data_IF_443608303258
#
_entry.id   IF_443608303258
#
_cell.length_a   1.000
_cell.length_b   1.000
_cell.length_c   1.000
_cell.angle_alpha   90.00
_cell.angle_beta   90.00
_cell.angle_gamma   90.00
#
_symmetry.space_group_name_H-M   'P 1'
#
loop_
_entity.id
_entity.type
_entity.pdbx_description
1 polymer ?
#
# COMPACT_ATOMS: atom_id res chain seq x y z
N UNK A 1 -18.39 -8.27 -12.62
CA UNK A 1 -18.45 -7.70 -14.00
C UNK A 1 -16.84 -6.83 -13.92
N UNK A 2 -16.22 -6.70 -15.33
CA UNK A 2 -15.55 -5.89 -15.55
C UNK A 2 -15.55 -4.85 -15.94
N UNK A 3 -15.26 -3.70 -15.02
CA UNK A 3 -15.55 -2.09 -15.09
C UNK A 3 -15.54 -1.73 -16.25
N UNK A 4 -16.16 -0.94 -17.57
CA UNK A 4 -16.00 -0.88 -18.74
C UNK A 4 -15.79 0.24 -18.54
N UNK A 5 -14.56 0.62 -19.29
CA UNK A 5 -13.93 2.15 -19.32
C UNK A 5 -14.01 2.22 -20.89
N UNK A 6 -14.34 3.65 -20.89
CA UNK A 6 -14.87 4.54 -22.15
C UNK A 6 -13.74 4.62 -22.98
N UNK A 7 -13.32 5.57 -24.01
CA UNK A 7 -12.14 5.84 -24.91
C UNK A 7 -11.94 6.90 -24.26
N UNK A 8 -12.97 7.73 -24.08
CA UNK A 8 -12.36 9.06 -23.49
C UNK A 8 -12.06 9.16 -22.13
N UNK A 9 -11.93 7.71 -21.11
CA UNK A 9 -11.53 7.68 -20.03
C UNK A 9 -10.13 7.34 -19.71
N UNK A 10 -10.26 6.67 -21.18
CA UNK A 10 -8.51 6.26 -21.49
C UNK A 10 -7.54 7.44 -21.77
N UNK A 11 -7.95 8.09 -22.80
CA UNK A 11 -7.37 9.52 -23.56
C UNK A 11 -6.79 10.52 -22.16
N UNK A 12 -8.28 10.82 -21.31
CA UNK A 12 -7.90 11.31 -20.17
C UNK A 12 -7.00 10.86 -18.94
N UNK A 13 -6.63 9.47 -18.99
CA UNK A 13 -5.94 8.78 -18.15
C UNK A 13 -4.59 8.79 -18.33
N UNK A 14 -4.38 8.86 -19.58
CA UNK A 14 -2.83 8.78 -20.43
C UNK A 14 -2.05 9.34 -19.01
N UNK A 15 -0.69 8.81 -19.00
CA UNK A 15 0.51 9.68 -18.95
C UNK A 15 1.38 9.95 -19.65
N UNK A 16 2.18 11.14 -19.10
CA UNK A 16 3.52 11.73 -20.10
C UNK A 16 4.16 10.89 -20.49
N UNK A 17 5.41 10.84 -21.56
CA UNK A 17 6.12 10.12 -21.84
C UNK A 17 7.35 10.37 -20.64
N UNK A 18 7.41 11.33 -19.79
CA UNK A 18 7.86 11.12 -18.87
C UNK A 18 7.62 10.67 -17.35
N UNK A 19 6.52 10.66 -17.18
CA UNK A 19 5.96 10.40 -16.03
C UNK A 19 5.95 8.84 -16.34
N UNK A 20 5.56 8.04 -17.41
CA UNK A 20 5.73 6.80 -18.07
C UNK A 20 7.34 6.33 -17.98
N UNK A 21 8.81 6.91 -18.24
CA UNK A 21 10.19 6.91 -17.80
C UNK A 21 10.47 7.00 -16.24
N UNK A 22 9.74 7.72 -15.72
CA UNK A 22 10.02 7.77 -14.16
C UNK A 22 9.28 6.72 -13.30
N UNK A 23 8.21 6.37 -13.51
CA UNK A 23 7.06 5.94 -12.88
C UNK A 23 6.98 3.98 -13.39
N UNK A 24 8.06 3.52 -13.84
CA UNK A 24 8.14 2.19 -14.45
C UNK A 24 9.25 1.92 -14.11
N UNK A 25 10.39 2.66 -13.43
CA UNK A 25 11.53 2.65 -12.81
C UNK A 25 10.92 1.32 -11.25
N UNK A 26 11.58 0.68 -10.96
CA UNK A 26 11.33 -0.29 -9.75
C UNK A 26 12.45 -0.01 -8.76
N UNK A 27 12.50 1.27 -8.76
CA UNK A 27 13.62 2.19 -7.60
C UNK A 27 12.76 3.58 -7.54
N UNK A 28 12.20 3.90 -6.81
CA UNK A 28 11.61 5.26 -6.60
C UNK A 28 12.31 6.13 -5.39
N UNK A 29 12.86 7.14 -5.68
CA UNK A 29 13.73 8.00 -4.55
C UNK A 29 12.08 9.18 -4.82
N UNK A 30 12.02 9.10 -3.56
CA UNK A 30 10.96 9.58 -3.17
C UNK A 30 11.11 10.35 -1.52
N UNK A 31 11.20 12.06 -1.35
CA UNK A 31 11.17 12.42 0.19
C UNK A 31 10.45 11.43 0.61
N UNK A 32 10.60 11.44 2.20
CA UNK A 32 9.70 11.02 3.05
C UNK A 32 9.08 12.09 3.97
N UNK A 33 7.71 12.46 4.23
CA UNK A 33 6.83 12.69 4.70
C UNK A 33 6.70 12.66 6.17
N UNK A 34 6.56 13.18 7.45
CA UNK A 34 6.06 13.15 8.65
C UNK A 34 5.27 14.45 9.09
N UNK A 35 3.93 13.74 9.13
CA UNK A 35 2.62 14.04 10.10
C UNK A 35 2.70 13.83 11.70
N UNK A 36 2.53 15.20 12.41
CA UNK A 36 2.65 15.26 14.06
C UNK A 36 1.58 14.35 14.71
N UNK A 37 0.62 13.92 14.43
CA UNK A 37 -0.30 13.44 14.27
C UNK A 37 -0.71 12.16 13.93
N UNK A 38 -0.07 11.39 13.32
CA UNK A 38 -0.18 10.44 12.57
C UNK A 38 1.80 9.71 13.12
N UNK A 39 1.73 8.42 13.13
CA UNK A 39 2.99 7.74 13.33
C UNK A 39 3.66 7.36 11.92
N UNK A 40 2.62 7.39 11.43
CA UNK A 40 3.26 6.63 9.95
C UNK A 40 2.34 7.05 8.35
N UNK A 41 3.01 8.39 8.04
CA UNK A 41 2.20 8.58 6.72
C UNK A 41 3.48 8.46 5.40
N UNK A 42 2.83 8.15 4.63
CA UNK A 42 3.85 8.16 3.25
C UNK A 42 3.05 9.82 2.21
N UNK A 43 4.08 9.77 1.60
CA UNK A 43 4.38 11.17 0.64
C UNK A 43 2.93 11.18 -0.58
N UNK A 44 2.09 12.31 -0.58
CA UNK A 44 0.87 12.05 -1.38
C UNK A 44 1.83 11.66 -2.84
N UNK A 45 2.94 11.69 -3.22
CA UNK A 45 3.76 11.41 -4.56
C UNK A 45 3.44 9.96 -4.87
N UNK A 46 3.53 8.97 -3.88
CA UNK A 46 3.82 7.66 -3.59
C UNK A 46 2.62 7.41 -4.00
N UNK A 47 1.11 7.55 -3.64
CA UNK A 47 -0.61 6.86 -4.57
C UNK A 47 -0.11 7.99 -5.45
N UNK A 48 0.00 8.82 -5.68
CA UNK A 48 -0.16 9.97 -7.01
C UNK A 48 0.27 9.28 -8.15
N UNK A 49 1.69 8.23 -8.36
CA UNK A 49 2.55 7.13 -9.22
C UNK A 49 1.41 6.24 -9.43
N UNK A 50 0.66 5.81 -8.52
CA UNK A 50 0.39 4.37 -8.34
C UNK A 50 -1.20 4.52 -8.95
N UNK A 51 -2.44 5.33 -8.35
CA UNK A 51 -2.98 5.90 -9.09
C UNK A 51 -3.66 6.00 -10.83
N UNK A 52 -2.18 7.17 -10.95
CA UNK A 52 -2.08 7.55 -12.34
C UNK A 52 -1.89 6.31 -13.13
N UNK A 53 -1.15 5.33 -13.09
CA UNK A 53 -0.49 4.03 -13.20
C UNK A 53 -1.47 3.35 -13.42
N UNK A 54 -2.28 2.73 -12.38
CA UNK A 54 -3.49 1.86 -12.54
C UNK A 54 -5.03 1.74 -12.29
N UNK A 55 -5.31 2.91 -12.47
CA UNK A 55 -6.42 3.35 -12.48
C UNK A 55 -7.16 3.89 -13.66
N UNK A 56 -7.78 4.02 -14.07
CA UNK A 56 -8.59 5.17 -14.92
C UNK A 56 -9.44 6.27 -13.99
N UNK A 57 -9.37 8.02 -14.94
CA UNK A 57 -10.37 9.05 -14.03
C UNK A 57 -11.89 8.52 -14.41
N UNK A 58 -12.50 8.67 -12.84
CA UNK A 58 -13.80 8.43 -13.02
C UNK A 58 -14.14 6.75 -12.11
N UNK A 59 -13.07 5.92 -11.99
CA UNK A 59 -13.25 4.68 -11.48
C UNK A 59 -12.39 5.07 -9.83
N UNK A 60 -13.18 4.28 -8.94
CA UNK A 60 -12.96 4.59 -7.48
C UNK A 60 -11.70 3.99 -7.16
N UNK A 61 -10.66 4.49 -6.34
CA UNK A 61 -9.96 4.04 -5.75
C UNK A 61 -9.99 3.88 -3.67
N UNK A 62 -9.57 2.64 -3.61
CA UNK A 62 -10.48 2.22 -2.15
C UNK A 62 -8.82 2.36 -1.09
N UNK A 63 -8.64 2.35 0.23
CA UNK A 63 -7.72 3.00 1.07
C UNK A 63 -8.61 2.24 2.15
N UNK A 64 -8.20 1.00 2.53
CA UNK A 64 -8.90 0.29 3.47
C UNK A 64 -8.09 0.79 5.43
N UNK A 65 -6.93 0.81 4.92
CA UNK A 65 -6.47 1.61 6.11
C UNK A 65 -6.02 3.02 6.03
N UNK A 66 -7.08 3.91 5.72
CA UNK A 66 -7.33 4.91 5.24
C UNK A 66 -6.05 6.60 6.08
N UNK A 67 -5.92 5.97 7.52
CA UNK A 67 -5.27 6.92 8.39
C UNK A 67 -5.36 8.31 8.46
N UNK A 68 -4.39 9.16 7.78
CA UNK A 68 -4.87 10.87 7.37
C UNK A 68 -5.47 11.16 6.08
N UNK A 69 -5.77 10.18 5.11
CA UNK A 69 -6.68 10.16 3.91
C UNK A 69 -5.70 10.45 2.82
N UNK A 70 -4.61 10.53 2.76
CA UNK A 70 -3.42 11.10 1.86
C UNK A 70 -3.67 10.23 0.49
N UNK A 71 -4.25 8.73 0.21
CA UNK A 71 -4.43 8.27 -1.01
C UNK A 71 -6.14 8.60 -1.32
N UNK A 72 -7.29 8.70 -0.76
CA UNK A 72 -8.55 9.16 -1.00
C UNK A 72 -8.32 10.86 -1.69
N UNK A 73 -7.64 11.82 -1.00
CA UNK A 73 -7.36 12.73 -1.39
C UNK A 73 -6.71 13.07 -2.68
N UNK A 74 -5.54 12.04 -2.81
CA UNK A 74 -4.33 12.42 -4.63
C UNK A 74 -5.07 11.59 -5.29
N UNK A 75 -6.35 10.38 -5.44
CA UNK A 75 -7.41 10.22 -5.94
C UNK A 75 -8.39 10.78 -6.74
N UNK A 76 -9.00 11.99 -5.59
CA UNK A 76 -9.72 12.92 -5.94
C UNK A 76 -8.88 13.99 -6.66
N UNK A 77 -8.24 14.94 -6.64
CA UNK A 77 -7.21 15.42 -7.03
C UNK A 77 -6.71 15.10 -8.58
N UNK A 78 -6.76 13.38 -8.80
CA UNK A 78 -6.48 12.82 -10.20
C UNK A 78 -7.93 12.77 -10.64
N UNK A 79 -9.25 13.25 -10.01
CA UNK A 79 -10.47 12.42 -11.00
C UNK A 79 -10.53 11.21 -10.84
N UNK A 80 -10.71 10.59 -10.03
CA UNK A 80 -11.05 9.59 -9.35
C UNK A 80 -11.81 9.97 -8.21
N UNK A 81 -12.55 8.66 -7.71
CA UNK A 81 -13.44 8.35 -6.37
C UNK A 81 -12.27 7.93 -5.62
N UNK A 82 -12.01 8.85 -4.61
CA UNK A 82 -11.03 8.11 -3.30
C UNK A 82 -11.92 7.73 -2.47
N UNK A 83 -12.14 6.72 -1.78
CA UNK A 83 -12.83 5.34 -0.64
C UNK A 83 -11.88 5.56 0.35
N UNK A 84 -11.87 6.33 1.51
CA UNK A 84 -10.53 5.91 2.47
C UNK A 84 -11.70 5.17 3.97
N UNK A 85 -10.96 4.23 4.67
CA UNK A 85 -11.78 3.56 5.86
C UNK A 85 -10.57 3.53 6.98
N UNK A 86 -11.19 3.86 7.72
CA UNK A 86 -10.16 3.75 9.22
C UNK A 86 -10.96 3.28 10.47
N UNK A 87 -10.66 2.24 11.22
CA UNK A 87 -11.28 2.26 12.59
C UNK A 87 -11.17 3.51 13.78
N UNK A 88 -10.22 3.67 13.49
CA UNK A 88 -10.35 5.04 14.25
C UNK A 88 -10.97 6.44 14.34
N UNK A 89 -11.74 6.67 14.92
CA UNK A 89 -12.92 7.93 14.61
C UNK A 89 -11.78 9.25 14.88
N UNK A 90 -11.14 9.14 15.32
CA UNK A 90 -9.92 10.74 15.20
C UNK A 90 -9.57 10.46 13.91
N UNK A 91 -8.81 9.74 13.21
CA UNK A 91 -8.51 10.17 11.72
C UNK A 91 -10.02 10.35 10.54
N UNK A 92 -10.98 9.66 11.00
CA UNK A 92 -11.83 9.87 9.99
C UNK A 92 -12.51 10.86 10.06
N UNK A 93 -12.61 12.04 11.27
CA UNK A 93 -12.90 13.72 11.76
C UNK A 93 -12.09 14.03 11.10
N UNK A 94 -10.61 13.94 11.26
CA UNK A 94 -9.86 14.51 10.89
C UNK A 94 -9.66 14.56 9.48
N UNK A 95 -9.95 13.68 8.39
CA UNK A 95 -10.22 13.24 7.01
C UNK A 95 -11.15 14.17 6.52
N UNK A 96 -12.38 14.20 7.35
CA UNK A 96 -13.74 15.29 7.16
C UNK A 96 -13.83 16.02 7.26
N UNK A 97 -12.64 16.84 7.75
CA UNK A 97 -12.26 18.19 8.14
C UNK A 97 -11.41 18.52 6.90
N UNK A 98 -10.28 17.99 6.47
CA UNK A 98 -9.88 17.89 5.36
C UNK A 98 -10.50 18.00 3.88
N UNK A 99 -11.36 17.12 3.81
CA UNK A 99 -12.49 17.03 2.68
C UNK A 99 -12.99 18.06 2.58
N UNK A 100 -13.61 18.82 3.73
CA UNK A 100 -14.19 20.35 3.64
C UNK A 100 -13.65 21.53 2.96
N UNK A 101 -12.05 21.43 3.53
CA UNK A 101 -11.28 21.83 2.81
C UNK A 101 -10.99 21.79 1.15
N UNK A 102 -11.26 20.99 0.60
CA UNK A 102 -11.04 21.13 -0.77
C UNK A 102 -12.20 21.43 -1.72
N UNK A 103 -11.28 21.47 -2.78
CA UNK A 103 -13.12 22.22 -3.98
C UNK A 103 -13.73 21.56 -4.23
N UNK A 104 -14.95 21.93 -4.84
CA UNK A 104 -16.27 21.16 -4.92
C UNK A 104 -16.18 20.22 -5.37
N UNK A 105 -15.43 19.97 -6.48
CA UNK A 105 -15.39 18.47 -7.20
C UNK A 105 -14.75 17.51 -6.47
N UNK A 106 -13.35 18.11 -6.40
CA UNK A 106 -12.50 17.05 -5.28
C UNK A 106 -13.29 16.62 -4.20
N UNK A 107 -14.15 17.68 -3.47
CA UNK A 107 -14.95 17.34 -2.19
C UNK A 107 -15.83 16.38 -2.52
N UNK A 108 -16.55 16.16 -3.41
CA UNK A 108 -17.26 15.67 -3.85
C UNK A 108 -16.84 13.71 -4.37
N UNK A 109 -15.58 14.04 -4.81
CA UNK A 109 -14.76 12.97 -4.91
C UNK A 109 -14.27 12.00 -3.63
N UNK A 110 -13.98 12.99 -2.73
CA UNK A 110 -13.11 12.06 -1.31
C UNK A 110 -14.62 11.42 -0.52
N UNK A 111 -14.46 10.03 -0.10
CA UNK A 111 -15.13 9.58 0.83
C UNK A 111 -14.43 8.90 2.10
N UNK A 112 -14.41 9.66 2.78
CA UNK A 112 -14.08 9.28 4.21
C UNK A 112 -15.18 8.56 4.56
N UNK A 113 -14.81 7.53 5.33
CA UNK A 113 -15.66 6.44 6.24
C UNK A 113 -14.91 6.28 7.67
N UNK A 114 -15.81 5.83 8.45
CA UNK A 114 -15.43 4.68 9.88
C UNK A 114 -15.93 3.83 9.42
N UNK A 115 -14.98 2.42 9.52
CA UNK A 115 -15.64 0.84 9.40
C UNK A 115 -13.92 0.14 9.45
N UNK A 116 -14.04 -1.15 9.33
CA UNK A 116 -12.93 -2.18 9.56
C UNK A 116 -12.81 -2.78 8.17
N UNK A 117 -11.23 -2.61 8.08
CA UNK A 117 -10.49 -3.06 6.62
C UNK A 117 -11.42 -5.12 6.35
N UNK A 118 -11.60 -5.56 7.08
CA UNK A 118 -12.02 -6.84 7.56
C UNK A 118 -13.33 -7.03 7.28
N UNK A 119 -14.24 -5.74 7.25
CA UNK A 119 -15.66 -6.18 7.08
C UNK A 119 -16.35 -5.11 6.15
N UNK A 120 -15.52 -4.59 4.56
CA UNK A 120 -16.53 -3.55 3.57
C UNK A 120 -17.80 -3.41 3.28
N UNK A 121 -18.27 -2.25 3.90
CA UNK A 121 -19.68 -1.95 3.33
C UNK A 121 -19.63 -1.94 1.99
N UNK A 122 -19.30 -2.51 0.99
CA UNK A 122 -18.67 -2.38 -1.03
C UNK A 122 -19.04 -3.37 -1.26
N UNK A 123 -19.80 -3.02 -2.52
CA UNK A 123 -20.07 -4.35 -3.55
C UNK A 123 -18.66 -5.00 -4.41
N UNK A 124 -19.07 -6.07 -4.24
CA UNK A 124 -17.73 -6.92 -4.96
C UNK A 124 -17.39 -6.47 -6.35
N UNK A 125 -16.22 -6.55 -6.66
CA UNK A 125 -16.00 -6.23 -8.22
C UNK A 125 -16.23 -4.40 -8.42
N UNK A 126 -16.31 -3.78 -7.57
CA UNK A 126 -16.49 -2.52 -7.94
C UNK A 126 -15.54 -1.33 -7.53
N UNK A 127 -14.30 -1.48 -7.28
CA UNK A 127 -13.23 -1.28 -6.83
C UNK A 127 -12.24 -1.04 -8.27
N UNK A 128 -11.67 -0.07 -8.69
CA UNK A 128 -10.82 0.01 -9.73
C UNK A 128 -9.31 -0.44 -9.34
N UNK A 129 -8.48 0.71 -8.15
CA UNK A 129 -7.48 0.15 -7.25
C UNK A 129 -7.57 0.41 -5.98
N UNK A 130 -6.80 -0.84 -5.42
CA UNK A 130 -6.74 -0.70 -3.86
C UNK A 130 -4.75 -0.20 -3.70
N UNK A 131 -5.09 1.22 -2.99
CA UNK A 131 -3.50 1.44 -2.44
C UNK A 131 -3.82 1.89 -0.57
N UNK A 132 -2.66 0.86 -0.07
CA UNK A 132 -2.84 0.78 1.56
C UNK A 132 -1.30 0.66 1.93
N UNK A 133 -1.17 1.48 3.41
CA UNK A 133 -0.01 0.71 3.88
C UNK A 133 -0.51 0.48 5.41
N UNK A 134 -0.79 -0.85 5.66
CA UNK A 134 -1.47 -1.66 6.66
C UNK A 134 -0.45 -1.40 8.03
N UNK A 135 -0.76 -1.63 9.31
CA UNK A 135 0.06 -1.46 10.37
C UNK A 135 1.26 -2.37 10.06
N UNK A 136 2.47 -2.06 10.34
CA UNK A 136 3.65 -2.72 10.02
C UNK A 136 3.76 -3.13 12.05
N UNK A 137 3.24 -4.36 12.04
CA UNK A 137 3.35 -5.21 13.49
C UNK A 137 3.53 -4.53 14.24
N UNK A 138 4.37 -4.37 15.90
CA UNK A 138 4.52 -3.47 16.87
C UNK A 138 5.49 -1.83 16.47
N UNK A 139 5.69 -1.31 14.83
CA UNK A 139 6.31 -0.80 14.63
C UNK A 139 6.06 1.21 15.41
N UNK A 140 4.45 0.95 15.17
CA UNK A 140 4.45 2.17 15.58
C UNK A 140 3.13 1.99 16.69
N UNK A 141 2.87 2.70 17.47
CA UNK A 141 1.96 2.65 18.52
C UNK A 141 0.43 3.33 17.66
N UNK A 142 -0.66 2.46 17.56
CA UNK A 142 -2.22 2.74 17.00
C UNK A 142 -3.16 2.81 17.22
N UNK A 143 -2.78 3.26 19.04
CA UNK A 143 -3.52 3.31 20.08
C UNK A 143 -4.52 1.72 20.58
N UNK A 144 -4.82 1.94 21.68
CA UNK A 144 -5.13 0.77 22.56
C UNK A 144 -6.60 0.07 22.06
N UNK A 145 -7.07 0.55 20.81
CA UNK A 145 -8.27 -0.53 20.56
C UNK A 145 -8.11 -1.84 20.43
N UNK A 146 -9.25 -2.27 21.29
CA UNK A 146 -8.84 -4.14 21.49
C UNK A 146 -9.12 -4.74 19.87
N UNK A 147 -9.33 -4.12 18.83
CA UNK A 147 -9.08 -4.04 17.10
C UNK A 147 -7.98 -3.95 16.77
N UNK A 148 -7.22 -3.16 17.07
CA UNK A 148 -6.22 -2.77 16.23
C UNK A 148 -5.17 -3.79 15.72
N UNK A 149 -4.96 -4.62 14.93
CA UNK A 149 -3.85 -5.00 14.19
C UNK A 149 -2.51 -4.83 14.36
N UNK A 150 -2.25 -3.63 15.02
CA UNK A 150 -0.64 -3.19 15.31
C UNK A 150 -0.28 -3.71 16.13
N UNK A 151 -1.48 -4.31 17.72
CA UNK A 151 -1.33 -4.94 18.88
C UNK A 151 -0.90 -6.52 18.96
N UNK A 152 -1.02 -6.64 17.93
CA UNK A 152 -0.90 -8.67 17.34
C UNK A 152 0.64 -8.72 18.22
N UNK A 153 0.61 -10.17 19.46
CA UNK A 153 2.20 -9.43 20.13
C UNK A 153 2.83 -10.28 18.91
N UNK A 154 2.11 -11.45 18.66
CA UNK A 154 3.07 -12.85 17.56
C UNK A 154 3.05 -11.96 16.45
N UNK A 155 4.55 -12.07 15.83
CA UNK A 155 4.31 -11.87 13.99
C UNK A 155 4.11 -12.67 13.23
N UNK A 156 3.52 -14.11 13.03
CA UNK A 156 2.73 -14.60 12.59
C UNK A 156 1.37 -14.68 12.52
N UNK A 157 0.84 -14.67 13.87
CA UNK A 157 -0.21 -14.19 14.57
C UNK A 157 -0.79 -13.03 13.80
N UNK A 158 0.22 -11.90 13.84
CA UNK A 158 0.06 -10.68 13.09
C UNK A 158 0.03 -10.37 11.52
N UNK A 159 0.93 -11.40 10.87
CA UNK A 159 0.33 -11.78 9.37
C UNK A 159 -0.73 -12.08 8.83
N UNK A 160 -1.25 -13.28 10.02
CA UNK A 160 -2.51 -13.93 9.76
C UNK A 160 -3.60 -13.21 10.15
N UNK A 161 -3.87 -12.47 10.96
CA UNK A 161 -4.62 -11.13 11.76
C UNK A 161 -4.86 -10.16 10.38
N UNK A 162 -4.17 -10.18 9.24
CA UNK A 162 -4.22 -9.10 7.75
C UNK A 162 -5.02 -10.04 7.14
N UNK A 163 -4.81 -11.20 6.79
CA UNK A 163 -5.66 -12.35 6.00
C UNK A 163 -7.38 -11.82 5.18
N UNK A 164 -8.02 -11.56 6.36
CA UNK A 164 -9.55 -11.09 6.01
C UNK A 164 -9.69 -9.54 5.56
N UNK A 165 -8.69 -8.78 5.86
CA UNK A 165 -8.39 -7.82 5.22
C UNK A 165 -8.34 -7.85 3.87
N UNK A 166 -7.31 -8.48 3.43
CA UNK A 166 -7.02 -8.78 2.19
C UNK A 166 -7.88 -9.38 1.57
N UNK A 167 -8.07 -10.47 1.55
CA UNK A 167 -9.86 -11.19 1.33
C UNK A 167 -10.94 -10.16 0.99
N UNK A 168 -11.21 -9.24 2.23
CA UNK A 168 -12.00 -8.23 1.53
C UNK A 168 -11.79 -7.31 0.56
N UNK A 169 -10.15 -6.83 0.22
CA UNK A 169 -9.93 -6.07 -0.90
C UNK A 169 -9.82 -7.20 -2.32
N UNK A 170 -9.74 -8.12 -1.94
CA UNK A 170 -9.58 -9.47 -3.15
C UNK A 170 -11.23 -9.15 -3.51
N UNK A 171 -12.37 -9.54 -2.73
CA UNK A 171 -13.40 -9.56 -3.22
C UNK A 171 -13.95 -8.33 -3.74
N UNK A 172 -13.77 -7.08 -3.68
CA UNK A 172 -13.94 -5.67 -3.60
C UNK A 172 -13.55 -5.54 -5.19
N UNK A 173 -12.12 -5.76 -5.36
CA UNK A 173 -11.54 -5.32 -6.68
C UNK A 173 -12.17 -5.55 -7.68
N UNK A 174 -12.24 -5.30 -8.82
CA UNK A 174 -12.77 -5.97 -10.17
C UNK A 174 -11.70 -6.77 -10.53
N UNK A 175 -11.64 -7.98 -11.36
CA UNK A 175 -10.79 -8.89 -12.18
C UNK A 175 -10.24 -8.07 -13.22
N UNK A 176 -8.83 -8.23 -12.81
CA UNK A 176 -7.49 -7.73 -13.53
C UNK A 176 -7.02 -6.48 -12.48
N UNK A 177 -7.64 -6.13 -11.82
CA UNK A 177 -7.15 -4.60 -11.44
C UNK A 177 -6.10 -5.26 -10.39
N UNK A 178 -5.45 -3.63 -9.52
CA UNK A 178 -4.04 -4.00 -8.64
C UNK A 178 -4.64 -3.69 -7.70
N UNK A 179 -4.02 -4.23 -6.23
CA UNK A 179 -3.66 -4.09 -5.27
C UNK A 179 -2.20 -3.78 -4.80
N UNK A 180 -1.77 -2.31 -4.69
CA UNK A 180 -0.84 -1.93 -3.68
C UNK A 180 -0.33 -1.63 -2.56
N UNK A 181 0.35 -2.83 -1.65
CA UNK A 181 0.91 -2.44 -0.63
C UNK A 181 1.93 -2.13 -0.20
N UNK A 182 2.01 -0.86 0.42
CA UNK A 182 2.95 -0.02 0.89
C UNK A 182 3.66 -0.83 2.49
N UNK A 183 5.05 -1.46 2.76
CA UNK A 183 5.23 -1.84 3.77
C UNK A 183 7.10 -2.19 3.80
N UNK A 184 7.66 -2.22 5.27
CA UNK A 184 8.79 -2.10 5.15
C UNK A 184 9.00 -3.90 6.22
N UNK A 185 10.36 -4.06 6.09
CA UNK A 185 10.56 -4.93 6.66
C UNK A 185 10.65 -4.24 8.64
N UNK A 186 10.54 -5.06 9.15
CA UNK A 186 11.00 -4.69 10.99
C UNK A 186 11.99 -5.46 11.90
N UNK A 187 12.90 -4.57 12.06
CA UNK A 187 13.92 -4.69 12.83
C UNK A 187 13.60 -5.08 14.51
N UNK A 188 13.43 -5.98 15.06
CA UNK A 188 13.06 -6.63 16.28
C UNK A 188 14.14 -7.00 17.53
N UNK A 189 14.41 -6.32 18.58
CA UNK A 189 15.01 -7.04 19.94
C UNK A 189 14.66 -8.65 19.83
N UNK A 190 15.22 -9.29 20.17
CA UNK A 190 14.97 -10.41 20.25
C UNK A 190 15.79 -11.18 21.21
N UNK A 191 15.88 -12.58 21.61
CA UNK A 191 16.83 -12.98 22.72
C UNK A 191 18.17 -13.26 21.73
N UNK A 192 18.04 -13.72 20.63
CA UNK A 192 19.28 -13.90 19.45
C UNK A 192 19.88 -12.52 18.93
N UNK A 193 19.45 -11.07 19.39
CA UNK A 193 19.49 -9.96 19.36
C UNK A 193 18.57 -9.04 18.35
N UNK A 194 19.13 -7.92 17.83
CA UNK A 194 18.76 -7.51 16.55
C UNK A 194 18.39 -8.41 15.50
N UNK A 195 17.16 -8.83 15.33
CA UNK A 195 16.55 -9.70 13.69
C UNK A 195 15.80 -8.81 13.38
N UNK A 196 15.65 -8.89 11.76
CA UNK A 196 14.63 -8.03 10.66
C UNK A 196 13.89 -9.22 10.17
N UNK A 197 13.03 -9.14 10.68
CA UNK A 197 11.39 -10.20 10.14
C UNK A 197 10.86 -9.56 9.19
N UNK A 198 10.77 -10.18 7.90
CA UNK A 198 10.47 -10.15 6.49
C UNK A 198 9.29 -9.63 6.19
N UNK A 199 8.64 -8.60 6.61
CA UNK A 199 7.27 -8.49 6.57
C UNK A 199 7.18 -8.00 5.04
N UNK A 200 7.80 -7.88 4.35
CA UNK A 200 7.02 -7.52 2.74
C UNK A 200 7.42 -8.80 2.36
N UNK A 201 8.04 -9.57 2.36
CA UNK A 201 7.97 -11.12 1.86
C UNK A 201 6.86 -12.02 2.15
N UNK A 202 6.64 -12.47 3.82
CA UNK A 202 5.67 -12.87 4.21
C UNK A 202 4.47 -12.27 3.49
N UNK A 203 3.75 -10.97 3.49
CA UNK A 203 2.98 -10.15 2.75
C UNK A 203 2.67 -11.06 1.40
N UNK A 204 3.70 -10.89 0.54
CA UNK A 204 3.47 -11.63 -0.61
C UNK A 204 3.16 -12.97 -0.98
N UNK A 205 3.56 -13.99 0.53
CA UNK A 205 2.95 -15.00 0.17
C UNK A 205 1.52 -14.71 0.79
N UNK A 206 1.04 -14.23 1.48
CA UNK A 206 -0.06 -14.26 2.04
C UNK A 206 -1.19 -14.05 0.77
N UNK A 207 -0.88 -12.76 -0.17
CA UNK A 207 -1.43 -12.25 -0.90
C UNK A 207 -1.41 -13.50 -2.01
N UNK A 208 -0.53 -14.03 -2.19
CA UNK A 208 -1.02 -15.33 -3.22
C UNK A 208 -1.60 -16.47 -2.89
N UNK A 209 -1.51 -16.22 -1.32
CA UNK A 209 -2.62 -17.64 -1.12
C UNK A 209 -4.17 -17.54 -0.95
N UNK A 210 -4.72 -15.88 -0.44
CA UNK A 210 -5.32 -15.25 -1.36
C UNK A 210 -6.15 -15.51 -2.40
N UNK A 211 -5.24 -15.13 -3.32
CA UNK A 211 -5.37 -15.92 -4.77
C UNK A 211 -4.49 -14.33 -5.34
N UNK A 212 -4.16 -13.79 -5.37
CA UNK A 212 -3.58 -12.45 -5.95
C UNK A 212 -2.63 -12.93 -7.05
N UNK A 213 -2.00 -12.28 -7.97
CA UNK A 213 -0.48 -12.31 -8.53
C UNK A 213 0.22 -11.79 -8.38
N UNK A 214 1.34 -11.69 -8.25
CA UNK A 214 2.43 -10.57 -8.02
C UNK A 214 2.91 -10.22 -9.19
N UNK A 215 2.28 -8.96 -9.50
CA UNK A 215 2.73 -7.74 -10.74
C UNK A 215 4.49 -7.61 -10.23
N UNK A 216 4.70 -6.83 -9.71
CA UNK A 216 6.12 -6.24 -9.66
C UNK A 216 6.23 -5.99 -7.78
N UNK A 217 7.49 -6.04 -7.25
CA UNK A 217 7.77 -4.90 -6.10
C UNK A 217 8.71 -3.61 -6.61
N UNK A 218 8.69 -2.44 -6.08
CA UNK A 218 9.13 -1.17 -6.07
C UNK A 218 9.65 -0.94 -4.74
N UNK A 219 11.38 -0.64 -4.82
CA UNK A 219 11.64 -0.24 -3.59
C UNK A 219 11.53 1.55 -3.53
N UNK A 220 11.01 1.81 -2.50
CA UNK A 220 10.51 3.16 -2.23
C UNK A 220 12.54 3.75 -1.53
N UNK A 221 13.14 4.40 -2.04
CA UNK A 221 14.20 4.61 -1.72
C UNK A 221 13.97 6.11 -0.62
N UNK A 222 14.43 6.28 0.41
CA UNK A 222 14.37 7.55 1.16
C UNK A 222 15.59 7.53 1.90
N UNK A 223 16.57 7.23 1.51
CA UNK A 223 17.99 7.73 1.43
C UNK A 223 18.40 8.78 0.42
N UNK A 224 19.10 10.03 0.70
CA UNK A 224 19.57 11.06 0.03
C UNK A 224 18.64 11.58 -0.15
N UNK A 225 17.19 11.59 -0.13
CA UNK A 225 16.05 12.59 -0.43
C UNK A 225 15.35 13.41 0.32
N UNK A 226 16.54 13.91 1.20
CA UNK A 226 16.53 15.37 1.76
C UNK A 226 15.70 14.89 3.27
N UNK A 227 16.05 15.70 4.19
CA UNK A 227 14.88 15.78 5.48
C UNK A 227 16.21 15.72 6.67
N UNK A 228 15.76 15.79 8.00
CA UNK A 228 16.84 16.92 8.91
C UNK A 228 17.81 16.01 9.17
N UNK A 229 17.96 14.51 8.79
CA UNK A 229 18.94 13.60 8.80
C UNK A 229 19.75 12.71 7.72
N UNK A 230 19.53 13.41 6.23
CA UNK A 230 19.81 12.31 5.65
C UNK A 230 19.71 11.13 5.67
N UNK A 231 18.73 11.08 6.23
CA UNK A 231 18.47 9.70 6.52
C UNK A 231 16.50 8.80 5.91
N UNK A 232 16.54 8.22 6.09
CA UNK A 232 15.01 7.63 5.87
C UNK A 232 14.61 7.84 7.80
N UNK A 233 13.62 8.03 7.97
CA UNK A 233 12.54 8.16 9.18
C UNK A 233 13.19 8.63 10.23
N UNK A 234 14.34 9.54 10.15
CA UNK A 234 15.34 10.05 11.26
C UNK A 234 15.73 8.79 12.28
N UNK A 235 15.85 7.83 11.55
CA UNK A 235 16.57 6.84 12.37
C UNK A 235 17.73 7.13 13.24
N UNK A 236 17.98 6.88 14.52
CA UNK A 236 19.57 7.15 15.12
C UNK A 236 20.39 6.20 14.41
N UNK A 237 21.74 6.98 14.01
CA UNK A 237 22.34 5.77 13.80
C UNK A 237 22.41 4.44 14.95
N UNK A 238 22.35 3.75 14.20
CA UNK A 238 22.80 1.99 14.22
C UNK A 238 24.34 1.83 14.66
N UNK A 239 24.90 1.48 15.20
CA UNK A 239 26.38 1.26 15.35
C UNK A 239 26.62 -0.21 15.59
N UNK A 240 26.18 -0.86 16.41
CA UNK A 240 26.53 -2.35 16.63
C UNK A 240 27.77 -2.55 17.01
N UNK A 241 28.22 -3.30 17.07
CA UNK A 241 30.12 -3.27 17.48
C UNK A 241 30.55 -2.41 16.81
N UNK A 242 30.47 -1.30 16.09
CA UNK A 242 31.25 -0.59 14.86
C UNK A 242 32.30 -0.09 15.77
N UNK A 243 33.32 0.17 15.68
CA UNK A 243 34.06 -0.06 14.19
C UNK A 243 34.39 -1.30 13.95
N UNK A 244 34.45 -2.09 14.38
CA UNK A 244 34.59 -3.81 14.83
C UNK A 244 33.20 -4.65 14.22
N UNK A 245 33.82 -5.71 13.35
CA UNK A 245 32.94 -6.88 12.97
C UNK A 245 32.86 -7.66 13.97
N UNK A 246 32.15 -8.93 14.38
CA UNK A 246 31.32 -9.08 13.10
C UNK A 246 29.98 -8.64 13.11
N UNK A 247 29.47 -7.86 14.57
CA UNK A 247 28.20 -7.43 14.75
C UNK A 247 27.85 -6.28 14.13
N UNK A 248 27.84 -5.32 13.08
CA UNK A 248 27.84 -4.18 12.35
C UNK A 248 26.09 -4.16 11.87
N UNK A 249 25.32 -3.73 12.49
CA UNK A 249 24.06 -3.64 12.01
C UNK A 249 23.62 -2.41 10.51
N UNK A 250 22.83 -2.84 10.03
CA UNK A 250 22.14 -2.68 9.00
C UNK A 250 21.09 -1.45 8.88
N UNK A 251 21.01 -0.45 8.03
CA UNK A 251 19.79 0.73 8.66
C UNK A 251 18.76 0.51 7.02
N UNK A 252 17.14 0.37 7.74
CA UNK A 252 16.52 0.59 6.95
C UNK A 252 16.39 1.64 6.21
N UNK A 253 16.95 1.63 4.94
CA UNK A 253 16.52 2.82 3.95
C UNK A 253 15.64 3.12 3.32
N UNK A 254 14.74 2.06 3.05
CA UNK A 254 13.81 1.63 2.10
C UNK A 254 12.53 1.39 2.84
N UNK A 255 11.59 1.09 1.97
CA UNK A 255 10.11 0.57 2.42
C UNK A 255 10.00 -0.33 0.63
N UNK A 256 9.07 -1.04 0.87
CA UNK A 256 8.30 -1.55 -0.14
C UNK A 256 7.33 -1.49 -0.79
N UNK A 257 7.28 -0.75 -2.10
CA UNK A 257 5.42 -1.02 -2.46
C UNK A 257 5.54 -2.24 -3.30
N UNK A 258 4.27 -3.37 -2.58
CA UNK A 258 4.09 -4.82 -3.67
C UNK A 258 2.94 -4.60 -4.15
N UNK A 259 2.91 -5.05 -5.54
CA UNK A 259 2.02 -4.46 -6.65
C UNK A 259 1.48 -6.15 -7.00
N UNK A 260 0.49 -6.11 -6.65
CA UNK A 260 -0.28 -7.46 -7.05
C UNK A 260 -1.53 -7.15 -7.60
N UNK A 261 -2.03 -8.33 -8.40
CA UNK A 261 -3.34 -8.08 -9.32
C UNK A 261 -4.36 -9.43 -9.28
N UNK A 262 -5.95 -9.02 -8.81
CA UNK A 262 -6.52 -9.91 -9.12
C UNK A 262 -6.22 -10.55 -10.15
N UNK A 263 -6.61 -12.04 -10.28
CA UNK A 263 -6.21 -12.75 -11.63
C UNK A 263 -7.89 -12.09 -12.83
N UNK A 264 -7.13 -11.92 -14.02
CA UNK A 264 -8.47 -11.22 -14.84
C UNK A 264 -9.74 -12.30 -15.35
N UNK A 265 -11.21 -11.71 -15.34
CA UNK A 265 -12.42 -13.06 -15.76
C UNK A 265 -11.63 -13.82 -17.00
N UNK A 266 -11.23 -13.72 -17.88
CA UNK A 266 -10.46 -14.03 -18.87
C UNK A 266 -9.28 -14.29 -19.21
N UNK A 267 -8.62 -15.90 -19.18
CA UNK A 267 -6.98 -15.98 -19.35
C UNK A 267 -6.70 -15.13 -20.73
N UNK A 268 -5.70 -14.47 -20.81
CA UNK A 268 -4.97 -14.45 -22.07
C UNK A 268 -4.17 -15.71 -22.49
N UNK A 269 -4.63 -15.40 -24.30
CA UNK A 269 -4.34 -16.94 -24.66
C UNK A 269 -3.14 -16.13 -25.73
N UNK A 270 -1.94 -17.22 -26.13
CA UNK A 270 -1.04 -17.01 -27.01
C UNK A 270 0.14 -17.79 -27.19
N UNK A 271 0.55 -17.89 -27.89
CA UNK A 271 1.58 -18.95 -28.05
C UNK A 271 3.15 -18.93 -27.37
N UNK A 272 2.90 -17.88 -26.42
CA UNK A 272 4.25 -17.17 -25.90
C UNK A 272 3.46 -17.26 -24.09
N UNK A 273 2.20 -17.09 -24.04
CA UNK A 273 1.61 -17.06 -22.69
C UNK A 273 1.96 -18.46 -21.93
N UNK A 274 2.26 -18.79 -21.17
CA UNK A 274 3.00 -19.78 -20.00
C UNK A 274 2.15 -19.94 -19.22
N UNK A 275 0.77 -20.79 -18.79
CA UNK A 275 -0.22 -21.49 -17.50
C UNK A 275 0.97 -21.09 -16.50
N UNK A 276 0.11 -19.89 -15.61
CA UNK A 276 0.54 -19.98 -14.16
C UNK A 276 0.65 -20.86 -13.19
N UNK A 277 -0.54 -21.73 -13.33
CA UNK A 277 -0.45 -22.44 -12.35
C UNK A 277 0.98 -23.69 -12.83
N UNK A 278 1.16 -24.23 -13.91
CA UNK A 278 2.34 -25.13 -14.31
C UNK A 278 3.55 -24.00 -14.33
N UNK A 279 3.51 -22.92 -14.11
CA UNK A 279 4.87 -22.25 -13.32
C UNK A 279 5.16 -22.26 -12.10
N UNK A 280 4.16 -22.37 -11.45
CA UNK A 280 4.39 -22.37 -9.94
C UNK A 280 4.00 -23.56 -9.02
N UNK A 281 3.81 -25.09 -9.71
CA UNK A 281 4.43 -26.46 -9.37
C UNK A 281 5.34 -26.31 -8.48
N UNK A 282 5.05 -26.35 -7.50
CA UNK A 282 6.87 -27.83 -7.07
C UNK A 282 6.88 -28.84 -7.17
N UNK A 283 8.12 -29.54 -8.13
CA UNK A 283 8.30 -30.85 -8.61
C UNK A 283 7.81 -31.61 -7.45
N UNK A 284 7.19 -32.93 -7.76
CA UNK A 284 6.65 -33.73 -6.69
C UNK A 284 8.23 -34.74 -6.59
#
# INVERSE_FOLDING_TARGET
MTLAVTKEQREVSAITKEEWREYTKTVWSIANTSDPDHPAVFPPELPRRLVKMFSFVGETVIDPFGGTGTTGRVAAELGRYGVCIDQNPDYVQRMLRDKEALDGTYREQFSPRLGDARKLDIESNSMGLAVTSPPYWNKADYGDGQNNLGNVPGYLEFIESLRPAFEEIFRVLAPGRKFCVNTANVNQHTEHGLLTFPLATDLVILLREIGFVLVNEIIWNKDGTGGRWGSANGQRPIFGSYPYPPNLLFKNVHEYVIIVAKPPAKKSVGKTVLPYDDLMRVPA
#
